data_IF_781841084251
#
_entry.id   IF_781841084251
#
_cell.length_a   1.000
_cell.length_b   1.000
_cell.length_c   1.000
_cell.angle_alpha   90.00
_cell.angle_beta   90.00
_cell.angle_gamma   90.00
#
_symmetry.space_group_name_H-M   'P 1'
#
loop_
_entity.id
_entity.type
_entity.pdbx_description
1 polymer ?
#
# COMPACT_ATOMS: atom_id res chain seq x y z
N UNK A 1 -19.15 -16.99 -1.34
CA UNK A 1 -18.29 -16.96 0.35
C UNK A 1 -17.56 -15.87 -0.26
N UNK A 2 -17.40 -14.67 0.01
CA UNK A 2 -16.84 -13.51 -1.01
C UNK A 2 -14.86 -13.97 -0.36
N UNK A 3 -13.96 -13.68 -1.48
CA UNK A 3 -12.65 -13.92 -1.25
C UNK A 3 -12.20 -12.55 -0.40
N UNK A 4 -12.13 -12.63 0.90
CA UNK A 4 -11.49 -11.50 1.62
C UNK A 4 -10.00 -11.40 0.76
N UNK A 5 -10.31 -10.02 0.46
CA UNK A 5 -9.05 -9.50 -0.14
C UNK A 5 -7.58 -9.26 1.13
N UNK A 6 -7.53 -10.31 2.06
CA UNK A 6 -6.21 -10.67 2.89
C UNK A 6 -4.51 -10.92 2.37
N UNK A 7 -3.94 -10.26 2.20
CA UNK A 7 -2.61 -10.47 1.97
C UNK A 7 -2.34 -10.49 0.85
N UNK A 8 -3.14 -10.20 -0.15
CA UNK A 8 -3.01 -9.70 -1.70
C UNK A 8 -3.46 -8.10 -1.81
N UNK A 9 -2.91 -7.53 -3.05
CA UNK A 9 -2.47 -6.32 -3.19
C UNK A 9 -4.12 -5.52 -3.76
N UNK A 10 -4.48 -4.37 -3.75
CA UNK A 10 -5.77 -3.83 -4.32
C UNK A 10 -5.27 -2.62 -4.64
N UNK A 11 -5.62 -2.00 -5.65
CA UNK A 11 -5.74 -0.88 -6.49
C UNK A 11 -6.84 -0.05 -5.66
N UNK A 12 -6.49 1.17 -5.27
CA UNK A 12 -7.92 2.05 -4.91
C UNK A 12 -7.78 3.15 -5.75
N UNK A 13 -8.19 3.84 -6.13
CA UNK A 13 -8.29 5.41 -6.66
C UNK A 13 -9.54 6.03 -5.87
N UNK A 14 -9.18 7.19 -5.25
CA UNK A 14 -9.49 8.34 -4.92
C UNK A 14 -10.52 8.97 -5.83
N UNK A 15 -10.62 8.71 -6.91
CA UNK A 15 -11.67 9.33 -7.57
C UNK A 15 -12.77 8.90 -7.41
N UNK A 16 -13.12 7.65 -7.32
CA UNK A 16 -13.96 7.24 -7.10
C UNK A 16 -14.75 7.39 -5.38
N UNK A 17 -14.42 8.14 -4.65
CA UNK A 17 -14.40 8.44 -3.60
C UNK A 17 -15.85 9.73 -3.23
N UNK A 18 -16.16 9.77 -2.47
CA UNK A 18 -17.72 10.80 -2.45
C UNK A 18 -16.92 11.94 -1.55
N UNK A 19 -15.51 11.80 -1.14
CA UNK A 19 -15.56 12.00 0.33
C UNK A 19 -14.03 13.38 -0.61
N UNK A 20 -13.75 14.29 0.61
CA UNK A 20 -12.65 15.20 -0.06
C UNK A 20 -11.30 14.35 0.45
N UNK A 21 -10.42 14.55 -0.98
CA UNK A 21 -9.35 14.19 -0.74
C UNK A 21 -8.12 14.62 0.03
N UNK A 22 -7.97 13.35 1.18
CA UNK A 22 -7.06 14.59 2.49
C UNK A 22 -5.80 15.10 2.13
N UNK A 23 -5.27 16.30 2.86
CA UNK A 23 -4.24 17.13 2.29
C UNK A 23 -3.11 16.77 1.99
N UNK A 24 -2.66 16.03 2.78
CA UNK A 24 -1.49 15.26 2.97
C UNK A 24 -1.17 14.16 1.03
N UNK A 25 -2.57 14.05 0.62
CA UNK A 25 -2.47 13.07 -0.55
C UNK A 25 -2.96 14.11 -2.15
N UNK A 26 -3.34 15.62 -1.82
CA UNK A 26 -3.51 16.23 -2.85
C UNK A 26 -2.59 16.50 -3.67
N UNK A 27 -1.23 16.51 -3.59
CA UNK A 27 0.25 16.73 -4.40
C UNK A 27 0.23 15.38 -4.86
N UNK A 28 0.10 14.42 -5.11
CA UNK A 28 0.14 12.84 -5.58
C UNK A 28 -1.05 12.17 -5.95
N UNK A 29 -0.73 10.96 -6.99
CA UNK A 29 -1.35 10.28 -7.83
C UNK A 29 -2.79 10.00 -6.72
N UNK A 30 -3.87 10.11 -7.23
CA UNK A 30 -5.41 9.24 -6.58
C UNK A 30 -5.14 8.36 -6.44
N UNK A 31 -4.16 7.29 -7.49
CA UNK A 31 -4.25 5.82 -6.75
C UNK A 31 -3.05 6.05 -6.57
N UNK A 32 -3.70 4.23 -5.57
CA UNK A 32 -2.54 3.78 -4.84
C UNK A 32 -2.89 2.32 -4.33
N UNK A 33 -1.16 1.73 -4.03
CA UNK A 33 -1.86 0.23 -3.27
C UNK A 33 -2.07 -0.18 -1.70
N UNK A 34 -3.10 -0.65 -1.42
CA UNK A 34 -3.80 -1.04 -0.56
C UNK A 34 -3.41 -2.61 -0.17
N UNK A 35 -2.64 -2.93 1.33
CA UNK A 35 -2.79 -3.88 1.49
C UNK A 35 -3.49 -4.40 3.04
N UNK A 36 -4.45 -5.09 2.71
CA UNK A 36 -5.26 -5.98 4.14
C UNK A 36 -4.75 -6.53 4.58
N UNK A 37 -4.24 -6.78 6.12
CA UNK A 37 -3.42 -8.14 6.50
C UNK A 37 -4.19 -8.84 7.40
N UNK A 38 -3.82 -10.18 8.04
CA UNK A 38 -4.06 -10.78 9.48
C UNK A 38 -2.89 -11.26 9.42
N UNK A 39 -1.75 -11.26 8.65
CA UNK A 39 -0.17 -11.52 9.04
C UNK A 39 0.06 -13.14 8.41
N UNK A 40 -0.65 -13.26 7.40
CA UNK A 40 -0.60 -14.98 6.69
C UNK A 40 0.35 -14.93 5.92
N UNK A 41 0.89 -13.89 5.19
CA UNK A 41 2.41 -14.36 4.15
C UNK A 41 3.48 -13.55 4.90
N UNK A 42 3.79 -14.87 5.79
CA UNK A 42 5.29 -14.15 6.98
C UNK A 42 6.65 -14.06 5.99
N UNK A 43 7.01 -14.59 5.01
CA UNK A 43 7.71 -14.19 4.33
C UNK A 43 7.70 -13.09 3.74
N UNK A 44 6.92 -12.60 3.28
CA UNK A 44 6.55 -11.26 2.67
C UNK A 44 6.71 -9.97 3.76
N UNK A 45 5.96 -10.12 5.20
CA UNK A 45 6.04 -9.24 6.14
C UNK A 45 7.32 -9.16 6.79
N UNK A 46 8.17 -10.83 7.10
CA UNK A 46 9.44 -10.67 7.63
C UNK A 46 10.67 -10.02 7.34
N UNK A 47 10.27 -9.12 5.69
CA UNK A 47 11.47 -8.38 5.22
C UNK A 47 10.72 -6.99 4.88
N UNK A 48 9.68 -6.57 5.05
CA UNK A 48 9.06 -5.19 5.02
C UNK A 48 10.14 -4.08 5.42
N UNK A 49 10.65 -4.33 6.12
CA UNK A 49 11.44 -3.04 6.58
C UNK A 49 12.97 -3.16 5.81
N UNK A 50 13.34 -4.18 5.40
CA UNK A 50 14.11 -4.11 4.42
C UNK A 50 14.44 -4.01 3.42
N UNK A 51 13.18 -4.46 2.46
CA UNK A 51 12.34 -4.05 1.31
C UNK A 51 12.12 -2.67 1.16
N UNK A 52 11.67 -1.77 2.23
CA UNK A 52 11.17 -0.58 1.81
C UNK A 52 12.38 0.56 1.99
N UNK A 53 13.44 -0.18 2.76
CA UNK A 53 14.90 0.40 2.78
C UNK A 53 15.15 0.31 1.73
N UNK A 54 15.35 -0.52 1.04
CA UNK A 54 16.18 -1.23 -0.46
C UNK A 54 15.53 -0.33 -1.46
N UNK A 55 14.17 0.00 -1.78
CA UNK A 55 13.58 0.74 -2.54
C UNK A 55 13.58 2.08 -2.43
N UNK A 56 13.69 2.75 -1.64
CA UNK A 56 13.50 3.97 -1.27
C UNK A 56 14.66 4.69 -0.36
N UNK A 57 16.14 3.87 -0.27
CA UNK A 57 16.67 4.03 1.44
C UNK A 57 16.06 4.97 2.09
N UNK A 58 16.47 4.97 3.55
CA UNK A 58 16.54 4.87 5.05
C UNK A 58 15.36 6.15 5.30
N UNK A 59 15.30 7.28 4.51
CA UNK A 59 14.73 8.19 5.02
C UNK A 59 13.67 9.49 4.18
N UNK A 60 12.86 8.70 3.33
CA UNK A 60 11.90 8.92 2.20
C UNK A 60 10.23 8.15 2.63
N UNK A 61 10.10 7.92 3.72
CA UNK A 61 8.79 7.49 4.00
C UNK A 61 8.18 8.21 4.89
N UNK A 62 7.16 8.66 5.80
CA UNK A 62 5.96 9.03 6.36
C UNK A 62 5.44 8.01 6.76
N UNK A 63 4.91 7.79 7.87
CA UNK A 63 3.61 6.86 7.82
C UNK A 63 2.91 7.36 8.98
N UNK A 64 1.55 7.47 8.90
CA UNK A 64 0.62 8.25 9.32
C UNK A 64 -0.36 7.08 9.55
N UNK A 65 -0.71 6.80 10.93
CA UNK A 65 -1.60 6.11 11.60
C UNK A 65 -2.80 6.43 11.19
N UNK A 66 -4.10 6.05 11.41
CA UNK A 66 -5.12 6.39 11.71
C UNK A 66 -6.34 5.26 12.12
N UNK A 67 -5.86 4.56 13.01
CA UNK A 67 -6.46 3.72 13.54
C UNK A 67 -8.48 4.43 14.13
N UNK A 68 -9.02 5.52 13.71
CA UNK A 68 -9.90 5.74 13.75
C UNK A 68 -10.88 6.22 12.22
N UNK A 69 -10.01 6.63 11.42
CA UNK A 69 -10.39 7.31 10.17
C UNK A 69 -10.57 8.53 9.98
N UNK A 70 -9.95 8.96 11.12
CA UNK A 70 -10.23 10.72 11.71
C UNK A 70 -9.53 11.52 10.95
N UNK A 71 -8.72 10.98 10.03
CA UNK A 71 -7.37 11.60 9.30
C UNK A 71 -7.53 11.41 7.43
N UNK A 72 -7.66 9.99 7.65
CA UNK A 72 -7.59 9.72 6.14
C UNK A 72 -9.05 8.96 5.80
N UNK A 73 -10.51 9.21 6.08
CA UNK A 73 -11.51 9.02 6.12
C UNK A 73 -11.94 8.53 4.55
N UNK A 74 -11.88 9.52 3.73
CA UNK A 74 -12.02 8.89 2.43
C UNK A 74 -11.09 7.79 1.69
N UNK A 75 -9.94 7.82 2.52
CA UNK A 75 -9.06 6.18 2.21
C UNK A 75 -9.35 5.10 2.82
N UNK A 76 -9.90 5.44 4.12
CA UNK A 76 -10.70 4.10 4.41
C UNK A 76 -12.17 3.94 4.22
N UNK A 77 -12.88 4.74 3.49
CA UNK A 77 -14.47 4.50 2.53
C UNK A 77 -14.19 3.62 1.46
N UNK A 78 -12.70 3.97 0.35
CA UNK A 78 -12.96 3.18 -0.34
C UNK A 78 -12.16 1.95 -0.07
N UNK A 79 -11.39 1.90 0.38
CA UNK A 79 -10.74 0.38 0.81
C UNK A 79 -11.96 -0.69 1.30
N UNK A 80 -13.05 -0.05 2.12
CA UNK A 80 -14.32 -0.79 2.93
C UNK A 80 -15.38 -0.81 1.72
N UNK A 81 -15.24 -0.03 0.72
CA UNK A 81 -16.42 -0.53 -0.38
C UNK A 81 -15.36 -1.70 -1.07
N UNK A 82 -14.15 -1.70 -1.62
CA UNK A 82 -13.57 -2.73 -1.92
C UNK A 82 -13.64 -4.27 -1.37
N UNK A 83 -13.12 -4.33 0.21
CA UNK A 83 -13.34 -5.12 0.74
C UNK A 83 -14.41 -5.85 1.76
N UNK A 84 -14.84 -4.62 1.89
CA UNK A 84 -15.96 -5.25 3.19
C UNK A 84 -15.25 -5.08 4.50
N UNK A 85 -14.49 -4.75 4.40
CA UNK A 85 -13.36 -4.34 5.74
C UNK A 85 -13.53 -3.46 6.05
N UNK A 86 -14.05 -2.76 7.84
CA UNK A 86 -13.93 -1.76 8.52
C UNK A 86 -12.75 -1.82 9.51
N UNK A 87 -11.77 -1.53 8.90
CA UNK A 87 -10.41 -1.73 10.16
C UNK A 87 -9.40 -0.76 9.74
N UNK A 88 -8.69 -0.81 10.81
CA UNK A 88 -7.54 0.24 10.99
C UNK A 88 -6.84 0.63 10.10
N UNK A 89 -6.47 2.19 9.55
CA UNK A 89 -5.50 2.10 8.47
C UNK A 89 -4.03 2.96 9.00
N UNK A 90 -3.20 2.63 8.19
CA UNK A 90 -2.14 3.31 8.01
C UNK A 90 -1.15 3.64 6.62
N UNK A 91 -1.41 5.06 6.30
CA UNK A 91 -1.15 5.94 5.28
C UNK A 91 0.55 5.84 5.40
N UNK A 92 1.43 5.40 4.34
CA UNK A 92 2.54 5.49 4.25
C UNK A 92 2.77 6.31 2.74
N UNK A 93 3.20 7.22 2.64
CA UNK A 93 4.33 8.66 1.58
C UNK A 93 5.43 8.43 1.59
N UNK A 94 5.74 8.28 0.51
CA UNK A 94 7.21 8.86 -0.27
C UNK A 94 7.14 10.04 -0.75
N UNK A 95 7.35 11.43 -0.16
CA UNK A 95 6.95 12.38 -1.25
C UNK A 95 8.21 12.74 -2.38
N UNK A 96 9.05 12.00 -1.65
CA UNK A 96 10.30 11.98 -3.25
C UNK A 96 10.05 11.08 -4.32
N UNK A 97 9.63 10.12 -4.25
CA UNK A 97 9.68 9.44 -5.09
C UNK A 97 7.67 9.70 -5.34
N UNK A 98 6.88 10.62 -5.51
CA UNK A 98 5.38 11.17 -5.35
C UNK A 98 4.49 9.66 -5.59
N UNK A 99 4.87 8.58 -4.27
CA UNK A 99 3.85 7.60 -4.19
C UNK A 99 3.03 7.49 -2.98
N UNK A 100 2.08 7.00 -2.53
CA UNK A 100 2.05 6.53 -1.00
C UNK A 100 0.97 5.07 -1.15
N UNK A 101 0.88 4.66 -0.26
CA UNK A 101 0.42 3.40 -0.02
C UNK A 101 -0.48 2.91 1.31
N UNK A 102 -1.34 2.19 1.76
CA UNK A 102 -2.11 1.84 2.81
C UNK A 102 -1.65 0.25 3.04
N UNK A 103 -1.55 0.53 4.60
CA UNK A 103 -1.61 -1.09 4.99
C UNK A 103 -3.04 -0.88 6.07
N UNK A 104 -3.54 -1.97 5.89
CA UNK A 104 -4.94 -2.35 6.83
C UNK A 104 -4.78 -3.22 7.64
N UNK A 105 -5.29 -2.97 8.78
CA UNK A 105 -5.47 -4.41 10.17
C UNK A 105 -5.63 -3.85 11.18
N UNK A 106 -6.28 -4.37 11.60
CA UNK A 106 -6.63 -4.24 13.52
C UNK A 106 -5.21 -3.99 14.39
N UNK A 107 -4.23 -4.79 14.09
CA UNK A 107 -3.24 -4.69 15.27
C UNK A 107 -1.89 -3.52 14.58
N UNK A 108 -1.50 -3.45 15.51
CA UNK A 108 -0.34 -1.52 14.83
C UNK A 108 0.74 -2.53 14.57
N UNK A 109 1.20 -3.22 14.47
CA UNK A 109 2.47 -3.95 14.50
C UNK A 109 1.79 -4.31 12.71
N UNK A 110 0.77 -5.09 12.53
CA UNK A 110 0.28 -5.78 11.32
C UNK A 110 0.06 -4.51 10.50
N UNK A 111 -0.66 -3.19 10.85
CA UNK A 111 -0.70 -2.26 9.77
C UNK A 111 0.23 -1.55 8.78
N UNK A 112 0.85 -1.60 10.10
CA UNK A 112 2.38 -0.81 9.77
C UNK A 112 3.43 -1.81 8.53
N UNK A 113 3.38 -3.14 9.00
CA UNK A 113 4.06 -3.83 7.95
C UNK A 113 3.30 -4.09 7.06
N UNK A 114 2.16 -3.91 6.32
CA UNK A 114 1.54 -4.10 5.22
C UNK A 114 1.58 -2.27 4.62
N UNK A 115 1.38 -1.67 4.95
CA UNK A 115 1.80 -0.03 4.97
C UNK A 115 3.15 -0.32 4.04
N UNK A 116 3.96 -1.02 4.76
CA UNK A 116 5.67 -0.79 4.66
C UNK A 116 6.19 -1.70 3.15
N UNK A 117 5.20 -2.98 2.94
CA UNK A 117 5.24 -3.58 1.79
C UNK A 117 4.26 -3.15 0.37
N UNK A 118 3.30 -2.43 0.89
CA UNK A 118 2.01 -1.72 0.03
C UNK A 118 3.18 -0.45 -0.76
N UNK A 119 3.64 0.05 0.24
CA UNK A 119 4.65 1.51 -0.10
C UNK A 119 5.60 0.84 -1.22
N UNK A 120 6.39 0.02 -0.94
CA UNK A 120 7.96 -0.66 -1.36
C UNK A 120 7.37 -1.48 -2.78
N UNK A 121 6.32 -1.30 -3.05
CA UNK A 121 5.61 -2.06 -4.20
C UNK A 121 5.21 -0.70 -4.84
N UNK A 122 4.46 -0.29 -4.55
CA UNK A 122 4.21 1.41 -5.33
C UNK A 122 5.64 1.80 -5.82
N UNK A 123 6.57 2.10 -5.00
CA UNK A 123 7.42 2.45 -5.41
C UNK A 123 8.26 2.06 -6.34
N UNK A 124 8.63 0.28 -6.35
CA UNK A 124 9.11 -0.26 -7.43
C UNK A 124 8.26 -0.25 -9.02
N UNK A 125 7.16 -0.41 -8.47
CA UNK A 125 6.65 -0.09 -10.11
C UNK A 125 6.46 1.25 -10.66
N UNK A 126 6.46 2.00 -9.64
CA UNK A 126 6.79 3.24 -10.04
C UNK A 126 8.01 3.63 -11.21
N UNK A 127 9.48 3.16 -10.16
CA UNK A 127 10.66 3.58 -10.83
C UNK A 127 10.65 2.34 -12.07
N UNK A 128 10.30 1.21 -11.95
CA UNK A 128 10.11 0.30 -13.50
C UNK A 128 9.53 1.09 -14.63
N UNK A 129 7.76 1.56 -13.97
CA UNK A 129 7.75 2.31 -15.09
C UNK A 129 8.24 4.12 -15.59
N UNK A 130 8.90 4.17 -14.84
CA UNK A 130 9.39 5.36 -15.39
C UNK A 130 10.91 5.05 -16.27
N UNK A 131 11.24 3.63 -16.68
CA UNK A 131 12.65 3.02 -17.27
C UNK A 131 13.77 2.44 -16.64
N UNK A 132 13.82 2.66 -15.47
CA UNK A 132 14.69 2.12 -14.14
C UNK A 132 14.81 0.75 -13.63
N UNK A 133 15.88 0.29 -13.36
CA UNK A 133 15.33 -1.35 -12.80
C UNK A 133 15.48 -1.82 -11.34
N UNK A 134 15.23 -2.54 -10.76
CA UNK A 134 14.78 -2.26 -9.21
C UNK A 134 15.47 -3.44 -8.79
N UNK A 135 16.31 -4.30 -8.21
CA UNK A 135 16.79 -5.54 -7.81
C UNK A 135 15.95 -6.16 -6.79
N UNK A 136 15.24 -7.02 -7.32
CA UNK A 136 14.77 -7.28 -6.24
C UNK A 136 15.14 -9.14 -5.60
N UNK A 137 16.87 -9.22 -5.96
CA UNK A 137 16.60 -10.95 -5.92
C UNK A 137 16.57 -11.76 -4.60
N UNK A 138 17.00 -10.24 -3.57
CA UNK A 138 16.61 -10.83 -2.10
C UNK A 138 15.38 -10.94 -1.43
N UNK A 139 14.88 -9.99 -2.49
CA UNK A 139 12.88 -9.85 -2.10
C UNK A 139 11.65 -10.29 -2.76
N UNK A 140 12.34 -12.03 -3.00
CA UNK A 140 11.35 -13.01 -4.13
C UNK A 140 9.79 -12.65 -3.81
N UNK A 141 9.66 -12.86 -2.41
CA UNK A 141 8.16 -12.70 -2.03
C UNK A 141 7.57 -11.29 -2.34
N UNK A 142 8.26 -9.89 -2.50
CA UNK A 142 7.71 -8.56 -2.83
C UNK A 142 7.64 -8.70 -4.06
N UNK A 143 8.96 -9.15 -5.00
CA UNK A 143 8.37 -8.73 -6.61
C UNK A 143 7.11 -10.01 -7.06
N UNK A 144 6.82 -10.81 -6.18
CA UNK A 144 5.60 -12.05 -6.21
C UNK A 144 4.25 -11.05 -5.70
N UNK A 145 4.73 -10.19 -5.12
CA UNK A 145 3.39 -9.52 -4.81
C UNK A 145 3.40 -8.31 -5.87
N UNK A 146 4.71 -7.40 -5.98
CA UNK A 146 4.70 -6.75 -7.01
C UNK A 146 3.86 -6.75 -8.30
N UNK A 147 4.12 -8.28 -8.81
CA UNK A 147 3.69 -8.59 -10.49
C UNK A 147 2.14 -8.87 -10.28
N UNK A 148 1.97 -9.51 -8.82
CA UNK A 148 0.23 -9.57 -8.31
C UNK A 148 -0.34 -8.04 -8.46
N UNK A 149 0.43 -7.13 -7.69
CA UNK A 149 -0.13 -5.70 -7.73
C UNK A 149 -0.43 -4.76 -8.84
N UNK A 150 0.67 -5.58 -10.18
CA UNK A 150 0.50 -5.04 -11.62
C UNK A 150 -0.76 -5.77 -12.53
N UNK A 151 -0.81 -6.82 -12.43
CA UNK A 151 -1.90 -7.96 -13.00
C UNK A 151 -3.29 -7.34 -12.03
N UNK A 152 -3.28 -6.81 -10.69
CA UNK A 152 -4.30 -6.01 -10.17
C UNK A 152 -5.01 -5.03 -10.69
N UNK A 153 -3.96 -4.13 -11.07
CA UNK A 153 -3.93 -2.57 -11.67
C UNK A 153 -4.68 -2.92 -13.25
N UNK A 154 -4.46 -4.08 -13.76
CA UNK A 154 -4.61 -3.89 -14.67
C UNK A 154 -6.29 -4.52 -15.21
N UNK A 155 -6.48 -5.45 -13.96
CA UNK A 155 -7.72 -5.60 -13.93
C UNK A 155 -8.77 -4.73 -13.46
N UNK A 156 -8.25 -3.82 -12.91
CA UNK A 156 -9.37 -2.89 -12.23
C UNK A 156 -9.56 -1.72 -13.14
N UNK A 157 -8.78 -1.74 -14.45
CA UNK A 157 -9.07 -0.61 -16.01
C UNK A 157 -10.07 -1.24 -16.69
#
# INVERSE_FOLDING_TARGET
>A
GGRTHRDTPLYISLAEGEDEVPELLESLPLEGIALCTDGGRKGLYSKADAAIAHVLGEKDVEYHDDFNWDKFGAVGKVVQKSTGLEECLCVAVSPMAGVWAVGVGNKGKNRFQAAKVALAAAVAIHTVDAGEDVDLSEFQALADFIEEARAAKEAAE
#
